data_IF_703344155653
#
_entry.id   IF_703344155653
#
_cell.length_a   1.000
_cell.length_b   1.000
_cell.length_c   1.000
_cell.angle_alpha   90.00
_cell.angle_beta   90.00
_cell.angle_gamma   90.00
#
_symmetry.space_group_name_H-M   'P 1'
#
loop_
_entity.id
_entity.type
_entity.pdbx_description
1 polymer ?
#
# COMPACT_ATOMS: atom_id res chain seq x y z
N UNK A 1 22.86 15.98 -56.80
CA UNK A 1 21.72 16.04 -55.75
C UNK A 1 21.59 14.38 -55.54
N UNK A 2 21.74 13.86 -54.86
CA UNK A 2 21.42 12.25 -54.45
C UNK A 2 20.31 11.98 -54.34
N UNK A 3 19.75 11.55 -55.58
CA UNK A 3 18.18 10.52 -55.39
C UNK A 3 18.64 9.68 -55.06
N UNK A 4 18.04 9.68 -53.41
CA UNK A 4 17.82 8.54 -53.12
C UNK A 4 16.38 7.68 -53.39
N UNK A 5 16.20 6.26 -53.57
CA UNK A 5 15.00 5.52 -53.89
C UNK A 5 14.34 5.74 -53.09
N UNK A 6 13.23 6.10 -53.36
CA UNK A 6 11.68 6.17 -51.69
C UNK A 6 11.88 4.67 -51.18
N UNK A 7 12.35 3.35 -52.08
CA UNK A 7 11.82 2.46 -51.21
C UNK A 7 12.99 1.94 -50.52
N UNK A 8 14.55 2.39 -50.45
CA UNK A 8 15.26 2.39 -49.80
C UNK A 8 15.07 2.99 -48.25
N UNK A 9 14.28 4.00 -48.83
CA UNK A 9 13.83 4.94 -47.41
C UNK A 9 12.88 4.08 -46.36
N UNK A 10 12.00 3.61 -46.75
CA UNK A 10 10.88 3.36 -46.39
C UNK A 10 11.25 1.73 -45.56
N UNK A 11 12.25 1.03 -46.38
CA UNK A 11 13.05 -0.46 -46.16
C UNK A 11 13.86 0.06 -44.56
N UNK A 12 14.56 1.41 -44.62
CA UNK A 12 15.27 1.80 -43.34
C UNK A 12 14.23 2.32 -42.08
N UNK A 13 13.49 2.71 -42.55
CA UNK A 13 12.54 2.97 -41.93
C UNK A 13 11.69 1.72 -40.85
N UNK A 14 11.02 0.76 -41.82
CA UNK A 14 10.78 -0.30 -41.23
C UNK A 14 11.84 -1.08 -40.71
N UNK A 15 12.91 -1.29 -40.75
CA UNK A 15 13.90 -2.00 -39.89
C UNK A 15 14.42 -1.23 -39.09
N UNK A 16 14.04 0.29 -38.77
CA UNK A 16 14.51 0.89 -37.27
C UNK A 16 13.48 0.79 -36.70
N UNK A 17 11.82 0.93 -37.36
CA UNK A 17 11.01 0.60 -36.09
C UNK A 17 11.14 -1.06 -35.49
N UNK A 18 11.30 -2.04 -36.21
CA UNK A 18 11.38 -3.75 -35.82
C UNK A 18 12.37 -3.25 -34.54
N UNK A 19 13.50 -2.96 -35.15
CA UNK A 19 14.36 -2.76 -33.92
C UNK A 19 14.01 -1.88 -32.62
N UNK A 20 13.33 -1.00 -32.42
CA UNK A 20 12.45 -0.16 -31.47
C UNK A 20 11.52 -0.80 -30.86
N UNK A 21 10.79 -1.86 -31.66
CA UNK A 21 9.69 -2.95 -30.96
C UNK A 21 10.58 -4.08 -30.47
N UNK A 22 11.60 -4.34 -30.74
CA UNK A 22 12.40 -5.75 -30.08
C UNK A 22 12.82 -5.09 -28.77
N UNK A 23 13.29 -4.05 -28.54
CA UNK A 23 13.82 -3.61 -27.24
C UNK A 23 12.54 -3.28 -26.37
N UNK A 24 11.86 -2.27 -27.18
CA UNK A 24 10.20 -1.93 -26.61
C UNK A 24 9.89 -3.95 -25.32
N UNK A 25 10.02 -4.48 -26.33
CA UNK A 25 9.23 -6.16 -25.94
C UNK A 25 10.18 -6.23 -24.68
N UNK A 26 11.81 -6.23 -24.91
CA UNK A 26 12.91 -6.43 -23.96
C UNK A 26 12.37 -5.57 -22.71
N UNK A 27 12.75 -4.71 -22.72
CA UNK A 27 12.10 -4.04 -21.50
C UNK A 27 10.70 -4.09 -21.20
N UNK A 28 9.69 -4.54 -21.71
CA UNK A 28 8.61 -5.10 -20.84
C UNK A 28 8.30 -5.88 -20.32
N UNK A 29 9.65 -7.12 -20.56
CA UNK A 29 10.05 -8.70 -20.11
C UNK A 29 10.52 -8.25 -18.65
N UNK A 30 11.94 -7.27 -18.86
CA UNK A 30 12.06 -6.46 -17.49
C UNK A 30 11.99 -5.89 -16.15
N UNK A 31 10.51 -5.27 -16.68
CA UNK A 31 9.87 -4.41 -15.30
C UNK A 31 9.16 -5.17 -14.94
N UNK A 32 8.59 -6.75 -15.56
CA UNK A 32 7.61 -7.56 -15.12
C UNK A 32 7.86 -8.72 -14.11
N UNK A 33 9.56 -8.91 -14.17
CA UNK A 33 10.30 -9.49 -13.23
C UNK A 33 10.41 -8.72 -12.38
N UNK A 34 10.92 -7.62 -12.32
CA UNK A 34 11.01 -6.88 -11.07
C UNK A 34 9.92 -6.43 -10.65
N UNK A 35 8.49 -6.63 -10.62
CA UNK A 35 7.05 -6.60 -10.06
C UNK A 35 7.09 -7.49 -9.37
N UNK A 36 7.17 -9.30 -9.94
CA UNK A 36 6.93 -10.30 -9.01
C UNK A 36 8.26 -10.67 -8.54
N UNK A 37 9.40 -10.19 -7.90
CA UNK A 37 10.38 -10.61 -7.18
C UNK A 37 9.73 -9.26 -5.55
N UNK A 38 9.42 -8.03 -6.17
CA UNK A 38 8.72 -6.98 -4.78
C UNK A 38 7.74 -7.75 -4.50
N UNK A 39 6.72 -8.50 -4.92
CA UNK A 39 5.44 -8.85 -4.41
C UNK A 39 6.02 -10.37 -3.62
N UNK A 40 6.72 -11.15 -3.68
CA UNK A 40 7.45 -12.51 -3.49
C UNK A 40 8.02 -12.11 -2.02
N UNK A 41 9.47 -10.80 -1.95
CA UNK A 41 9.65 -10.11 -0.87
C UNK A 41 8.52 -9.91 0.45
N UNK A 42 8.15 -9.10 -0.51
CA UNK A 42 6.75 -8.60 0.82
C UNK A 42 5.93 -9.87 1.48
N UNK A 43 5.49 -10.86 0.40
CA UNK A 43 4.84 -11.94 1.19
C UNK A 43 6.07 -12.96 2.22
N UNK A 44 6.98 -12.77 2.01
CA UNK A 44 8.35 -13.46 2.79
C UNK A 44 8.53 -12.99 4.01
N UNK A 45 8.16 -11.25 4.13
CA UNK A 45 8.52 -10.37 5.12
C UNK A 45 7.50 -10.58 5.99
N UNK A 46 5.61 -10.84 5.73
CA UNK A 46 4.70 -11.63 6.72
C UNK A 46 4.78 -12.77 6.74
N UNK A 47 5.45 -13.69 6.57
CA UNK A 47 5.76 -15.23 7.24
C UNK A 47 6.76 -14.96 8.06
N UNK A 48 7.72 -14.53 8.01
CA UNK A 48 9.00 -14.53 9.02
C UNK A 48 8.64 -13.24 10.22
N UNK A 49 7.66 -11.90 10.15
CA UNK A 49 7.53 -11.81 11.00
C UNK A 49 7.07 -12.56 11.89
N UNK A 50 7.75 -12.32 13.48
CA UNK A 50 7.53 -12.88 14.95
C UNK A 50 6.17 -13.00 15.06
N UNK A 51 5.46 -13.97 15.16
CA UNK A 51 4.33 -14.42 15.41
C UNK A 51 3.71 -13.91 16.81
N UNK A 52 3.81 -12.31 17.20
CA UNK A 52 3.88 -12.53 18.37
C UNK A 52 2.45 -12.65 19.18
N UNK A 53 3.16 -13.87 20.19
CA UNK A 53 1.96 -15.04 20.82
C UNK A 53 1.27 -13.84 21.36
N UNK A 54 -0.11 -13.55 20.56
CA UNK A 54 -1.09 -13.15 20.98
C UNK A 54 -1.93 -14.02 22.54
N UNK A 55 -1.45 -13.24 23.47
CA UNK A 55 -1.92 -13.37 24.98
C UNK A 55 -3.20 -13.08 24.35
N UNK A 56 -4.33 -14.20 25.24
CA UNK A 56 -5.82 -13.86 25.20
C UNK A 56 -6.39 -12.47 25.18
N UNK A 57 -6.29 -11.82 24.14
CA UNK A 57 -6.91 -10.68 24.30
C UNK A 57 -7.86 -10.26 25.16
N UNK A 58 -7.99 -9.54 26.28
CA UNK A 58 -9.50 -9.31 26.62
C UNK A 58 -10.51 -8.75 25.65
N UNK A 59 -11.81 -9.27 25.81
CA UNK A 59 -12.52 -8.79 24.97
C UNK A 59 -12.95 -7.43 24.87
N UNK A 60 -12.79 -6.63 26.20
CA UNK A 60 -13.07 -5.46 26.10
C UNK A 60 -12.21 -4.26 24.95
N UNK A 61 -10.72 -5.04 24.82
CA UNK A 61 -10.03 -4.51 23.99
C UNK A 61 -10.27 -4.48 22.46
N UNK A 62 -10.49 -5.92 22.15
CA UNK A 62 -10.80 -6.48 21.21
C UNK A 62 -12.38 -5.38 20.27
N UNK A 63 -13.09 -5.15 21.22
CA UNK A 63 -14.12 -4.13 21.23
C UNK A 63 -13.70 -3.20 20.49
N UNK A 64 -12.94 -2.35 21.25
CA UNK A 64 -12.51 -0.63 20.93
C UNK A 64 -11.60 -0.75 19.83
N UNK A 65 -11.06 -1.83 19.50
CA UNK A 65 -10.34 -2.37 17.75
C UNK A 65 -11.26 -2.04 17.01
N UNK A 66 -11.73 -2.94 16.90
CA UNK A 66 -13.20 -3.21 16.19
C UNK A 66 -14.13 -2.00 15.53
N UNK A 67 -14.29 -1.60 17.16
CA UNK A 67 -15.02 0.09 16.99
C UNK A 67 -14.21 1.44 16.17
N UNK A 68 -12.90 1.13 16.38
CA UNK A 68 -12.01 2.04 15.56
C UNK A 68 -11.81 1.32 13.90
N UNK A 69 -11.73 -0.15 13.54
CA UNK A 69 -11.96 -0.63 12.84
C UNK A 69 -13.55 -0.22 11.75
N UNK A 70 -14.20 -0.07 12.20
CA UNK A 70 -15.67 0.35 11.88
C UNK A 70 -15.66 1.70 11.56
N UNK A 71 -15.03 2.66 12.42
CA UNK A 71 -14.98 4.32 11.79
C UNK A 71 -14.37 4.93 10.66
N UNK A 72 -13.11 3.62 10.21
CA UNK A 72 -12.14 3.87 9.20
C UNK A 72 -12.80 3.58 7.99
N UNK A 73 -13.52 2.46 8.02
CA UNK A 73 -14.23 1.99 7.19
C UNK A 73 -15.33 3.13 6.53
N UNK A 74 -16.25 3.54 7.83
CA UNK A 74 -17.45 4.25 7.21
C UNK A 74 -17.04 5.64 6.80
N UNK A 75 -15.68 6.01 7.50
CA UNK A 75 -14.95 7.31 6.77
C UNK A 75 -14.29 7.33 5.41
N UNK A 76 -13.98 6.45 5.11
CA UNK A 76 -13.57 6.19 3.37
C UNK A 76 -14.67 5.63 2.39
N UNK A 77 -15.91 4.99 3.00
CA UNK A 77 -17.72 4.70 2.76
C UNK A 77 -18.09 6.32 2.17
N UNK A 78 -18.12 7.08 3.14
CA UNK A 78 -19.06 8.27 2.87
C UNK A 78 -17.73 9.12 2.51
N UNK A 79 -16.21 8.51 1.96
CA UNK A 79 -15.80 9.75 1.54
C UNK A 79 -15.20 10.69 1.83
N UNK A 80 -14.65 10.19 3.52
CA UNK A 80 -13.90 11.55 4.09
C UNK A 80 -12.53 11.66 3.99
N UNK A 81 -11.89 12.50 3.73
CA UNK A 81 -10.37 12.89 4.20
C UNK A 81 -9.61 12.44 5.03
N UNK A 82 -10.34 13.05 6.36
CA UNK A 82 -10.07 13.45 7.31
C UNK A 82 -11.01 12.21 8.49
N UNK A 83 -10.46 11.84 9.54
CA UNK A 83 -11.27 10.92 10.60
C UNK A 83 -10.56 11.08 11.96
N UNK A 84 -11.20 11.71 13.25
CA UNK A 84 -10.92 11.78 13.96
C UNK A 84 -11.35 10.82 15.29
N UNK A 85 -10.08 10.16 15.78
CA UNK A 85 -10.34 8.68 16.44
C UNK A 85 -10.15 9.43 18.18
N UNK A 86 -11.06 9.14 19.47
CA UNK A 86 -10.50 9.49 20.56
C UNK A 86 -9.76 8.13 21.12
N UNK A 87 -8.55 8.23 21.32
CA UNK A 87 -8.05 6.91 21.93
C UNK A 87 -8.50 6.70 23.56
N UNK A 88 -8.15 5.63 24.21
CA UNK A 88 -7.59 5.61 25.86
C UNK A 88 -6.53 5.44 25.94
N UNK A 89 -6.09 6.16 26.83
CA UNK A 89 -5.02 6.60 27.61
C UNK A 89 -3.43 5.41 27.60
N UNK A 90 -4.04 4.21 27.50
CA UNK A 90 -3.25 2.91 27.31
C UNK A 90 -3.10 2.48 25.84
N UNK A 91 -3.30 3.17 25.03
CA UNK A 91 -3.49 2.84 23.57
C UNK A 91 -2.61 3.57 22.35
N UNK A 92 -1.67 3.09 21.71
CA UNK A 92 -0.94 3.77 20.74
C UNK A 92 -1.16 3.36 19.36
N UNK A 93 -1.78 4.24 18.44
CA UNK A 93 -2.05 3.73 16.94
C UNK A 93 -0.70 4.22 15.57
N UNK A 94 -0.55 3.00 15.49
CA UNK A 94 0.53 3.69 14.56
C UNK A 94 -0.15 2.68 13.04
N UNK A 95 0.59 3.58 11.98
CA UNK A 95 0.66 2.64 10.31
C UNK A 95 2.07 2.46 9.75
N UNK A 96 1.98 1.29 9.90
CA UNK A 96 3.39 0.56 9.36
C UNK A 96 3.54 0.33 7.65
N UNK A 97 1.95 0.72 7.09
CA UNK A 97 2.29 0.55 5.79
C UNK A 97 1.03 1.30 5.19
N UNK A 98 0.62 2.01 4.26
CA UNK A 98 -0.14 2.79 3.52
C UNK A 98 -1.68 2.34 3.63
N UNK A 99 -1.85 0.59 4.05
CA UNK A 99 -3.01 0.12 4.43
C UNK A 99 -3.03 -0.51 5.72
N UNK A 100 -1.55 -0.59 6.60
CA UNK A 100 -2.17 -1.03 7.62
C UNK A 100 -2.09 -0.59 9.16
N UNK A 101 -2.66 -0.37 9.55
CA UNK A 101 -3.19 0.12 10.72
C UNK A 101 -2.34 -1.06 12.17
N UNK A 102 -1.91 -0.59 13.15
CA UNK A 102 -1.30 -1.77 14.30
C UNK A 102 -1.68 -0.43 15.59
N UNK A 103 -2.45 -1.01 16.64
CA UNK A 103 -3.03 -0.57 17.85
C UNK A 103 -1.74 -1.14 18.81
N UNK A 104 -0.95 -0.87 19.54
CA UNK A 104 0.00 -1.18 20.45
C UNK A 104 -0.69 -0.84 21.92
N UNK A 105 -0.32 -1.76 22.93
CA UNK A 105 -0.84 -0.97 23.88
C UNK A 105 0.51 -2.33 24.72
N UNK A 106 0.18 -1.74 26.36
CA UNK A 106 0.89 -2.61 27.41
C UNK A 106 1.29 -3.95 27.22
N UNK A 107 0.06 -5.20 26.82
CA UNK A 107 0.21 -6.54 26.96
C UNK A 107 0.07 -7.04 25.39
N UNK A 108 -0.40 -6.35 24.34
CA UNK A 108 -0.25 -6.98 23.07
C UNK A 108 -0.82 -5.80 22.37
N UNK A 109 -0.20 -6.16 20.88
CA UNK A 109 -0.19 -5.23 19.78
C UNK A 109 -1.19 -5.83 18.74
N UNK A 110 -1.97 -5.27 17.97
CA UNK A 110 -3.17 -5.39 16.75
C UNK A 110 -2.94 -5.34 16.01
N UNK A 111 -2.94 -5.71 14.42
CA UNK A 111 -3.02 -5.61 13.27
C UNK A 111 -3.94 -5.57 12.36
N UNK A 112 -4.59 -4.38 11.50
CA UNK A 112 -5.58 -4.48 10.48
C UNK A 112 -4.97 -4.01 8.98
N UNK A 113 -5.17 -4.70 8.00
CA UNK A 113 -4.95 -4.31 6.59
C UNK A 113 -6.15 -4.05 6.14
N UNK A 114 -6.07 -2.87 5.46
CA UNK A 114 -7.67 -1.70 4.93
C UNK A 114 -7.00 -1.34 3.10
N UNK A 115 -7.57 -2.30 2.59
CA UNK A 115 -7.21 -3.13 1.07
C UNK A 115 -7.73 -1.83 -0.01
N UNK A 116 -8.77 -0.99 0.51
CA UNK A 116 -9.42 0.32 -0.19
C UNK A 116 -9.52 1.33 0.33
N UNK A 117 -8.32 1.92 1.08
CA UNK A 117 -7.97 2.62 1.62
C UNK A 117 -6.20 3.42 2.17
N UNK A 118 -5.97 3.95 0.70
CA UNK A 118 -4.42 4.53 1.71
C UNK A 118 -4.88 5.68 2.61
N UNK A 119 -4.01 5.58 3.71
CA UNK A 119 -3.60 6.27 4.63
C UNK A 119 -2.38 7.52 4.16
N UNK A 120 -2.34 8.75 4.91
CA UNK A 120 -1.39 9.97 4.38
C UNK A 120 -0.71 10.21 5.55
N UNK A 121 -1.37 10.16 6.46
CA UNK A 121 -0.69 10.86 7.75
C UNK A 121 -0.75 10.84 8.67
N UNK A 122 -0.49 10.29 9.98
CA UNK A 122 -1.44 10.14 11.24
C UNK A 122 -0.97 11.80 11.92
N UNK A 123 -1.51 12.06 12.81
CA UNK A 123 -1.53 13.43 13.47
C UNK A 123 -2.29 12.85 15.12
N UNK A 124 -1.00 12.76 16.14
CA UNK A 124 -1.48 12.55 17.33
C UNK A 124 -1.79 13.91 17.93
N UNK A 125 -2.27 14.35 18.65
CA UNK A 125 -3.05 15.32 19.59
C UNK A 125 -3.30 14.80 20.77
N UNK A 126 -2.93 15.86 21.93
CA UNK A 126 -3.63 15.27 23.41
C UNK A 126 -4.75 14.08 23.96
N UNK A 127 -5.67 14.03 23.13
CA UNK A 127 -6.51 13.11 23.58
C UNK A 127 -7.17 12.39 21.98
N UNK A 128 -6.77 13.12 20.70
CA UNK A 128 -7.35 12.37 20.20
C UNK A 128 -6.20 12.26 18.85
N UNK A 129 -6.54 11.15 17.74
CA UNK A 129 -5.64 10.91 16.44
C UNK A 129 -6.26 11.61 15.67
N UNK A 130 -5.61 12.37 14.78
CA UNK A 130 -6.24 12.52 13.24
C UNK A 130 -5.67 11.37 12.22
N UNK A 131 -6.09 10.72 11.54
CA UNK A 131 -6.33 10.24 10.27
C UNK A 131 -6.49 11.32 9.05
N UNK A 132 -5.30 11.12 7.97
CA UNK A 132 -5.72 11.72 7.13
C UNK A 132 -5.66 10.52 6.02
N UNK A 133 -7.15 10.27 5.35
CA UNK A 133 -7.25 9.11 4.49
C UNK A 133 -7.08 9.62 3.08
N UNK A 134 -6.93 9.22 1.91
CA UNK A 134 -7.40 8.99 0.98
C UNK A 134 -7.60 7.58 0.01
N UNK A 135 -8.75 7.88 -0.65
CA UNK A 135 -8.92 6.77 -1.31
C UNK A 135 -8.30 6.67 -2.95
N UNK A 136 -8.03 5.05 -3.01
CA UNK A 136 -7.41 4.40 -3.95
C UNK A 136 -7.81 4.74 -5.41
#
# INVERSE_FOLDING_TARGET
MIQIPYGKIVILFSLLAFSIFVLFLWLRRIRIKKGKKKAEKIKEYFKTAPKTKVGKIPEKKKEIFNRIIKKINQAAESGDKVLELKLKEDAQLKIEAPDVIALQTPKFSLHKSFSNIRFQKIKRLEDKVKLYLKKI
#
